data_IF_717491657529
#
_entry.id   IF_717491657529
#
_cell.length_a   1.000
_cell.length_b   1.000
_cell.length_c   1.000
_cell.angle_alpha   90.00
_cell.angle_beta   90.00
_cell.angle_gamma   90.00
#
_symmetry.space_group_name_H-M   'P 1'
#
loop_
_entity.id
_entity.type
_entity.pdbx_description
1 polymer ?
#
# COMPACT_ATOMS: atom_id res chain seq x y z
N UNK A 1 51.59 10.83 -35.87
CA UNK A 1 51.17 10.00 -34.76
C UNK A 1 49.90 10.84 -33.50
N UNK A 2 48.36 10.50 -33.51
CA UNK A 2 47.86 11.07 -32.70
C UNK A 2 47.27 10.50 -32.24
N UNK A 3 47.62 11.42 -30.36
CA UNK A 3 47.65 10.65 -29.31
C UNK A 3 45.84 11.02 -28.73
N UNK A 4 45.36 9.40 -28.50
CA UNK A 4 44.24 9.48 -28.38
C UNK A 4 44.05 9.55 -26.57
N UNK A 5 43.64 10.60 -26.15
CA UNK A 5 43.51 10.54 -24.31
C UNK A 5 41.85 9.93 -24.17
N UNK A 6 41.97 8.73 -24.21
CA UNK A 6 41.03 7.99 -23.39
C UNK A 6 40.64 8.81 -22.05
N UNK A 7 39.60 9.97 -21.81
CA UNK A 7 39.54 10.08 -20.46
C UNK A 7 38.68 9.17 -19.99
N UNK A 8 38.53 8.79 -18.57
CA UNK A 8 37.86 7.78 -18.14
C UNK A 8 37.00 8.33 -18.39
N UNK A 9 35.31 7.49 -18.56
CA UNK A 9 33.86 7.69 -18.46
C UNK A 9 33.64 7.50 -16.89
N UNK A 10 33.43 8.98 -16.64
CA UNK A 10 33.30 8.86 -14.87
C UNK A 10 32.09 8.12 -14.36
N UNK A 11 32.45 7.23 -13.59
CA UNK A 11 31.29 5.89 -13.58
C UNK A 11 30.95 7.03 -12.51
N UNK A 12 29.52 6.81 -13.11
CA UNK A 12 28.09 7.74 -11.77
C UNK A 12 28.42 6.87 -10.77
N UNK A 13 28.76 7.29 -9.63
CA UNK A 13 28.54 6.74 -8.58
C UNK A 13 27.08 7.07 -8.27
N UNK A 14 26.73 5.41 -8.12
CA UNK A 14 24.96 4.59 -7.86
C UNK A 14 24.90 5.23 -6.48
N UNK A 15 24.27 6.11 -6.07
CA UNK A 15 24.11 6.97 -4.52
C UNK A 15 22.90 5.56 -4.45
N UNK A 16 23.23 4.71 -3.14
CA UNK A 16 22.12 3.93 -2.68
C UNK A 16 21.02 5.10 -2.17
N UNK A 17 20.39 4.85 -2.66
CA UNK A 17 19.13 6.00 -1.70
C UNK A 17 17.36 5.16 -2.43
N UNK A 18 16.97 6.03 -1.50
CA UNK A 18 15.23 5.63 -1.49
C UNK A 18 14.45 6.05 -3.33
N UNK A 19 15.08 7.44 -3.88
CA UNK A 19 15.08 7.78 -5.00
C UNK A 19 15.38 6.74 -5.87
N UNK A 20 16.59 6.15 -6.03
CA UNK A 20 17.10 4.84 -7.03
C UNK A 20 15.96 3.90 -6.79
N UNK A 21 15.50 3.19 -5.90
CA UNK A 21 14.66 2.81 -5.89
C UNK A 21 12.80 2.74 -5.69
N UNK A 22 12.32 4.09 -6.27
CA UNK A 22 11.33 4.73 -6.39
C UNK A 22 10.40 4.36 -7.81
N UNK A 23 11.81 4.29 -8.85
CA UNK A 23 11.33 3.79 -10.15
C UNK A 23 11.19 2.40 -10.56
N UNK A 24 11.31 1.20 -9.66
CA UNK A 24 10.49 -0.08 -9.54
C UNK A 24 9.63 -0.25 -9.46
N UNK A 25 8.96 -1.30 -9.44
CA UNK A 25 7.32 -2.01 -9.04
C UNK A 25 7.59 -3.18 -7.53
N UNK A 26 6.94 -2.48 -7.18
CA UNK A 26 6.72 -3.07 -5.48
C UNK A 26 7.11 -4.70 -5.85
N UNK A 27 6.71 -5.30 -7.00
CA UNK A 27 6.69 -6.86 -6.66
C UNK A 27 8.05 -6.97 -7.46
N UNK A 28 9.25 -6.56 -7.98
CA UNK A 28 10.28 -6.02 -8.41
C UNK A 28 11.23 -6.04 -7.34
N UNK A 29 10.86 -4.97 -6.67
CA UNK A 29 11.27 -4.56 -5.40
C UNK A 29 11.55 -5.64 -4.32
N UNK A 30 10.44 -6.54 -3.79
CA UNK A 30 10.04 -7.49 -3.21
C UNK A 30 11.09 -8.78 -3.59
N UNK A 31 10.91 -9.48 -5.07
CA UNK A 31 11.86 -9.81 -5.38
C UNK A 31 13.52 -9.81 -4.93
N UNK A 32 13.89 -8.89 -5.23
CA UNK A 32 15.32 -8.11 -4.59
C UNK A 32 15.48 -8.32 -3.49
N UNK A 33 14.45 -7.83 -2.58
CA UNK A 33 14.59 -8.21 -1.22
C UNK A 33 14.59 -9.96 -0.59
N UNK A 34 13.92 -10.58 -1.43
CA UNK A 34 13.96 -11.40 -0.98
C UNK A 34 15.71 -12.76 -1.41
N UNK A 35 15.61 -11.94 -2.26
CA UNK A 35 17.62 -13.11 -3.05
C UNK A 35 18.35 -11.92 -2.05
N UNK A 36 18.33 -11.09 -1.83
CA UNK A 36 19.57 -10.09 -1.25
C UNK A 36 19.13 -10.68 0.51
N UNK A 37 17.86 -11.08 0.59
CA UNK A 37 17.98 -11.71 2.00
C UNK A 37 18.46 -12.97 2.30
N UNK A 38 17.78 -14.12 1.35
CA UNK A 38 18.70 -15.09 0.80
C UNK A 38 19.98 -15.49 1.14
N UNK A 39 20.66 -14.50 0.10
CA UNK A 39 22.56 -14.68 -0.05
C UNK A 39 22.18 -14.06 1.40
N UNK A 40 22.58 -13.17 2.07
CA UNK A 40 23.03 -12.68 3.46
C UNK A 40 22.82 -13.89 4.38
N UNK A 41 21.39 -14.50 4.65
CA UNK A 41 21.47 -15.95 5.48
C UNK A 41 22.16 -16.97 5.42
N UNK A 42 22.67 -16.88 3.57
CA UNK A 42 23.36 -17.83 3.19
C UNK A 42 25.05 -18.05 3.78
N UNK A 43 25.65 -16.71 3.47
CA UNK A 43 26.85 -16.27 3.85
C UNK A 43 26.63 -16.27 5.41
N UNK A 44 25.60 -15.99 6.04
CA UNK A 44 25.98 -16.40 7.81
C UNK A 44 25.62 -17.91 8.14
N UNK A 45 25.11 -18.22 7.46
CA UNK A 45 25.18 -20.25 7.34
C UNK A 45 26.13 -20.57 7.50
N UNK A 46 27.16 -20.08 6.21
CA UNK A 46 28.24 -20.33 5.78
C UNK A 46 29.70 -20.31 6.60
N UNK A 47 29.20 -19.72 7.60
CA UNK A 47 30.38 -18.73 8.69
C UNK A 47 31.05 -17.79 8.57
N UNK A 48 30.49 -17.00 7.24
CA UNK A 48 30.77 -15.67 6.93
C UNK A 48 29.94 -14.46 7.48
N UNK A 49 30.95 -13.36 8.20
CA UNK A 49 30.54 -12.06 9.10
C UNK A 49 30.07 -11.25 8.55
N UNK A 50 28.84 -10.79 8.15
CA UNK A 50 28.28 -9.13 7.72
C UNK A 50 29.50 -8.51 8.77
N UNK A 51 30.04 -7.31 7.80
CA UNK A 51 31.38 -6.17 8.30
C UNK A 51 30.76 -5.13 7.48
N UNK A 52 30.79 -4.05 8.04
CA UNK A 52 30.44 -3.17 7.62
C UNK A 52 31.04 -2.57 6.17
N UNK A 53 30.42 -2.57 4.99
CA UNK A 53 30.43 -2.29 3.79
C UNK A 53 30.78 -3.49 2.76
N UNK A 54 31.18 -4.61 3.60
CA UNK A 54 30.72 -5.51 2.57
C UNK A 54 29.64 -5.96 1.77
N UNK A 55 29.55 -6.61 0.84
CA UNK A 55 28.46 -7.29 -0.29
C UNK A 55 27.19 -7.60 0.32
N UNK A 56 27.32 -8.14 2.29
CA UNK A 56 26.26 -8.25 2.51
C UNK A 56 25.31 -7.47 3.30
N UNK A 57 26.72 -6.30 3.53
CA UNK A 57 26.03 -5.00 4.12
C UNK A 57 25.58 -4.02 3.38
N UNK A 58 25.52 -4.20 2.25
CA UNK A 58 25.15 -3.10 1.19
C UNK A 58 24.12 -3.57 0.62
N UNK A 59 24.15 -5.18 0.19
CA UNK A 59 22.89 -5.42 -0.06
C UNK A 59 21.70 -5.51 0.96
N UNK A 60 22.08 -5.61 1.98
CA UNK A 60 20.97 -5.21 3.28
C UNK A 60 20.79 -3.68 3.12
N UNK A 61 21.51 -2.95 3.32
CA UNK A 61 20.93 -1.36 2.96
C UNK A 61 19.97 -0.88 1.95
N UNK A 62 20.25 -2.00 0.62
CA UNK A 62 19.67 -1.11 -0.95
C UNK A 62 18.43 -2.17 -0.19
N UNK A 63 18.07 -3.32 0.49
CA UNK A 63 16.70 -3.73 1.00
C UNK A 63 15.83 -3.18 1.78
N UNK A 64 16.75 -2.62 2.87
CA UNK A 64 16.19 -1.89 4.13
C UNK A 64 15.48 -0.23 3.14
N UNK A 65 16.34 0.39 1.84
CA UNK A 65 16.08 1.23 1.14
C UNK A 65 14.56 0.95 0.25
N UNK A 66 14.60 -0.35 -0.04
CA UNK A 66 13.47 -0.73 -1.35
C UNK A 66 12.40 -0.80 -0.70
N UNK A 67 12.17 -1.78 0.83
CA UNK A 67 11.15 -1.44 2.19
C UNK A 67 11.17 -0.57 2.51
N UNK A 68 11.63 0.67 2.50
CA UNK A 68 10.63 2.01 3.06
C UNK A 68 10.14 2.26 2.26
N UNK A 69 10.78 2.40 0.51
CA UNK A 69 9.74 2.90 -0.40
C UNK A 69 8.60 2.41 -0.51
N UNK A 70 8.29 0.89 -0.46
CA UNK A 70 7.43 -0.25 -0.55
C UNK A 70 6.52 0.53 0.72
N UNK A 71 6.88 0.49 1.88
CA UNK A 71 5.76 0.74 2.89
C UNK A 71 5.28 2.38 2.97
N UNK A 72 5.86 3.19 2.53
CA UNK A 72 5.43 4.69 1.79
C UNK A 72 4.47 4.28 1.15
N UNK A 73 4.72 3.76 0.14
CA UNK A 73 3.56 4.09 -1.13
C UNK A 73 2.18 2.98 -0.16
N UNK A 74 2.59 1.96 0.30
CA UNK A 74 1.26 1.77 0.97
C UNK A 74 0.50 2.54 2.20
N UNK A 75 1.57 2.92 3.24
CA UNK A 75 0.99 3.86 4.45
C UNK A 75 0.68 5.52 4.18
N UNK A 76 1.90 5.90 3.13
CA UNK A 76 2.00 7.42 3.15
C UNK A 76 3.10 7.71 4.02
N UNK A 77 3.19 6.90 4.80
CA UNK A 77 4.55 7.33 5.96
C UNK A 77 5.72 6.73 5.82
N UNK A 78 6.89 7.72 6.55
CA UNK A 78 7.74 7.17 6.61
C UNK A 78 8.11 5.83 7.75
N UNK A 79 8.81 4.61 7.26
CA UNK A 79 8.90 4.03 8.13
C UNK A 79 10.07 3.80 9.13
N UNK A 80 10.86 5.25 9.57
CA UNK A 80 11.45 5.59 10.62
C UNK A 80 10.51 6.11 11.71
N UNK A 81 9.47 7.14 11.58
CA UNK A 81 8.61 7.66 12.11
C UNK A 81 7.58 6.55 12.74
N UNK A 82 6.88 5.60 11.45
CA UNK A 82 6.37 4.43 12.35
C UNK A 82 7.30 3.52 13.57
N UNK A 83 8.15 3.08 13.01
CA UNK A 83 8.97 2.37 13.86
C UNK A 83 9.11 2.72 15.28
N UNK A 84 9.29 4.44 15.12
CA UNK A 84 9.73 5.21 16.34
C UNK A 84 8.45 4.96 17.23
N UNK A 85 7.08 5.35 16.86
CA UNK A 85 5.88 5.54 17.14
C UNK A 85 5.42 4.04 17.90
N UNK A 86 5.98 3.33 17.25
CA UNK A 86 5.98 1.57 17.55
C UNK A 86 6.88 1.09 18.82
N UNK A 87 8.15 1.23 18.72
CA UNK A 87 9.20 1.06 20.19
C UNK A 87 8.86 1.96 21.27
N UNK A 88 8.10 3.60 21.10
CA UNK A 88 8.35 3.94 22.38
C UNK A 88 6.74 3.72 23.04
N UNK A 89 5.32 3.39 21.96
CA UNK A 89 4.58 2.06 22.66
C UNK A 89 4.75 1.41 23.52
N UNK A 90 5.79 -0.02 22.59
CA UNK A 90 6.59 -1.30 23.67
C UNK A 90 7.07 -0.55 24.57
N UNK A 91 7.89 0.41 24.60
CA UNK A 91 8.46 0.53 25.90
C UNK A 91 7.26 1.41 27.41
N UNK A 92 7.04 2.10 26.83
CA UNK A 92 5.54 2.36 27.54
C UNK A 92 4.72 1.47 28.53
N UNK A 93 4.24 0.29 27.62
CA UNK A 93 3.22 -0.97 28.08
C UNK A 93 4.59 -1.75 29.07
N UNK A 94 5.69 -2.12 28.48
CA UNK A 94 6.56 -2.66 29.53
C UNK A 94 6.97 -2.17 30.48
N UNK A 95 7.12 -0.60 31.31
CA UNK A 95 7.21 -0.07 31.77
C UNK A 95 5.65 0.14 33.04
N UNK A 96 4.49 0.36 32.15
CA UNK A 96 3.34 0.55 32.62
C UNK A 96 2.82 -1.25 33.30
N UNK A 97 3.62 -1.75 32.74
CA UNK A 97 2.98 -3.37 33.05
C UNK A 97 1.62 -3.64 32.00
N UNK A 98 1.40 -3.01 31.16
CA UNK A 98 0.28 -3.01 30.01
C UNK A 98 0.40 -4.52 29.65
N UNK A 99 -0.94 -4.21 28.79
CA UNK A 99 -0.76 -5.84 27.61
C UNK A 99 -0.33 -4.87 26.52
N UNK A 100 0.64 -5.62 25.42
CA UNK A 100 0.92 -4.84 24.44
C UNK A 100 0.16 -4.87 23.18
N UNK A 101 -1.03 -4.29 23.50
CA UNK A 101 -1.65 -4.39 21.77
C UNK A 101 -1.18 -3.07 20.87
N UNK A 102 -0.41 -4.16 20.02
CA UNK A 102 0.53 -3.58 18.75
C UNK A 102 -0.34 -2.55 18.38
N UNK A 103 0.01 -0.58 17.83
CA UNK A 103 -0.56 0.06 17.39
C UNK A 103 -0.86 -0.17 16.10
N UNK A 104 -1.87 -0.03 15.37
CA UNK A 104 -2.43 -0.06 13.90
C UNK A 104 -1.44 0.38 13.21
N UNK A 105 -0.75 0.09 11.85
CA UNK A 105 -0.17 0.66 11.03
C UNK A 105 -0.84 1.56 10.02
N UNK A 106 -0.98 2.91 9.94
CA UNK A 106 -2.01 3.07 9.15
C UNK A 106 -1.32 3.19 7.73
N UNK A 107 -2.52 3.05 6.67
CA UNK A 107 -2.58 2.87 5.57
C UNK A 107 -3.30 3.74 5.01
N UNK A 108 -2.60 4.55 3.82
CA UNK A 108 -2.88 5.29 3.70
C UNK A 108 -4.17 5.50 2.91
N UNK A 109 -5.17 6.66 3.07
CA UNK A 109 -6.58 6.30 2.91
C UNK A 109 -6.60 6.33 1.43
N UNK A 110 -7.43 5.49 0.42
CA UNK A 110 -7.94 5.75 -0.84
C UNK A 110 -7.86 6.79 -1.46
N UNK A 111 -7.09 6.95 -2.80
CA UNK A 111 -6.92 8.27 -3.23
C UNK A 111 -9.18 8.54 -3.61
N UNK A 112 -9.22 7.64 -4.04
CA UNK A 112 -11.03 7.53 -4.65
C UNK A 112 -11.57 7.34 -3.64
N UNK A 113 -12.58 8.76 -3.29
CA UNK A 113 -14.05 7.87 -2.63
C UNK A 113 -14.99 7.84 -3.57
N UNK A 114 -15.59 6.61 -3.31
CA UNK A 114 -16.93 6.35 -4.00
C UNK A 114 -17.70 7.52 -3.86
N UNK A 115 -18.76 7.32 -5.24
CA UNK A 115 -19.85 8.07 -5.12
C UNK A 115 -20.63 7.87 -3.98
N UNK A 116 -21.44 8.78 -3.32
CA UNK A 116 -22.30 8.92 -2.33
C UNK A 116 -24.11 8.16 -2.95
N UNK A 117 -24.68 7.21 -1.65
CA UNK A 117 -25.79 6.66 -2.67
C UNK A 117 -26.68 7.49 -3.31
N UNK A 118 -26.99 8.97 -2.54
CA UNK A 118 -27.09 9.93 -3.26
C UNK A 118 -27.71 10.16 -4.59
N UNK A 119 -26.19 9.85 -4.96
CA UNK A 119 -26.14 10.72 -6.30
C UNK A 119 -26.78 9.39 -7.30
N UNK A 120 -26.93 7.88 -6.64
CA UNK A 120 -27.98 6.87 -7.86
C UNK A 120 -29.42 7.35 -7.57
N UNK A 121 -29.94 8.31 -6.79
CA UNK A 121 -31.22 8.45 -6.54
C UNK A 121 -32.13 9.01 -7.23
N UNK A 122 -31.71 9.55 -8.27
CA UNK A 122 -32.60 10.49 -9.62
C UNK A 122 -32.43 9.57 -11.05
N UNK A 123 -31.62 8.37 -11.14
CA UNK A 123 -31.59 7.55 -11.51
C UNK A 123 -32.83 6.49 -12.04
N UNK A 124 -33.22 6.28 -13.17
CA UNK A 124 -34.50 5.26 -13.58
C UNK A 124 -33.90 3.99 -12.99
N UNK A 125 -34.47 3.00 -13.25
CA UNK A 125 -34.41 1.45 -12.74
C UNK A 125 -34.13 0.76 -13.75
N UNK A 126 -34.14 0.92 -14.68
CA UNK A 126 -33.38 0.78 -16.02
C UNK A 126 -31.68 1.21 -15.94
N UNK A 127 -31.86 2.79 -15.91
CA UNK A 127 -30.26 3.72 -15.59
C UNK A 127 -29.82 2.72 -14.68
N UNK A 128 -30.19 2.34 -13.47
CA UNK A 128 -29.71 1.76 -12.15
C UNK A 128 -28.33 1.07 -12.67
N UNK A 129 -29.73 -0.41 -13.13
CA UNK A 129 -29.00 -1.41 -13.58
C UNK A 129 -27.72 -1.32 -14.61
N UNK A 130 -28.11 -0.51 -15.65
CA UNK A 130 -26.62 -0.51 -16.86
C UNK A 130 -25.71 0.48 -15.84
N UNK A 131 -26.02 1.42 -15.42
CA UNK A 131 -24.79 2.02 -14.34
C UNK A 131 -24.07 0.98 -13.19
N UNK A 132 -25.29 0.12 -12.59
CA UNK A 132 -24.15 -0.89 -11.81
C UNK A 132 -23.35 -1.77 -12.78
N UNK A 133 -23.68 -2.30 -13.71
CA UNK A 133 -22.88 -3.31 -14.95
C UNK A 133 -22.23 -2.45 -14.87
N UNK A 134 -22.24 -1.32 -15.98
CA UNK A 134 -21.04 -0.69 -16.28
C UNK A 134 -19.66 -0.27 -14.96
N UNK A 135 -19.83 -0.45 -13.74
CA UNK A 135 -19.23 0.17 -12.48
C UNK A 135 -18.40 -1.05 -12.24
N UNK A 136 -19.16 -2.28 -12.40
CA UNK A 136 -18.59 -3.76 -12.14
C UNK A 136 -17.75 -4.07 -13.00
N UNK A 137 -18.29 -4.04 -14.72
CA UNK A 137 -17.04 -4.20 -15.92
C UNK A 137 -16.20 -3.51 -15.65
N UNK A 138 -15.64 -2.30 -15.42
CA UNK A 138 -14.82 -1.65 -15.26
C UNK A 138 -13.79 -1.77 -14.10
N UNK A 139 -14.25 -2.19 -12.86
CA UNK A 139 -13.90 -2.42 -11.78
C UNK A 139 -13.02 -3.84 -12.18
N UNK A 140 -13.42 -4.55 -12.81
CA UNK A 140 -12.97 -5.95 -13.56
C UNK A 140 -11.80 -5.55 -14.44
N UNK A 141 -12.27 -5.03 -15.27
CA UNK A 141 -11.11 -4.44 -16.22
C UNK A 141 -9.60 -4.01 -15.56
N UNK A 142 -9.53 -3.19 -14.61
CA UNK A 142 -8.29 -3.08 -13.90
C UNK A 142 -8.35 -4.13 -12.80
N UNK A 143 -8.85 -5.05 -12.32
CA UNK A 143 -8.25 -6.37 -11.68
C UNK A 143 -7.90 -7.31 -12.57
N UNK A 144 -8.25 -7.36 -14.06
CA UNK A 144 -7.53 -8.21 -14.87
C UNK A 144 -6.52 -8.12 -15.50
N UNK A 145 -6.02 -6.60 -15.31
CA UNK A 145 -4.74 -5.66 -16.10
C UNK A 145 -3.51 -6.20 -14.95
N UNK A 146 -3.56 -7.00 -14.09
CA UNK A 146 -2.78 -7.35 -13.05
C UNK A 146 -2.25 -5.75 -12.36
N UNK A 147 -2.60 -4.77 -12.34
CA UNK A 147 -2.39 -3.45 -12.72
C UNK A 147 -1.32 -3.22 -11.57
N UNK A 148 -0.25 -2.78 -11.72
CA UNK A 148 0.99 -2.84 -10.40
C UNK A 148 1.13 -1.37 -9.48
N UNK A 149 -0.07 -0.67 -10.06
CA UNK A 149 0.05 0.82 -9.50
C UNK A 149 -1.26 0.93 -8.55
N UNK A 150 -0.73 1.42 -7.44
CA UNK A 150 -1.88 1.43 -6.40
C UNK A 150 -3.23 2.22 -6.52
N UNK A 151 -3.22 3.33 -7.65
CA UNK A 151 -4.28 3.93 -7.92
C UNK A 151 -5.04 3.25 -8.73
N UNK A 152 -4.51 2.36 -9.57
CA UNK A 152 -5.48 1.47 -10.27
C UNK A 152 -6.44 0.41 -9.86
N UNK A 153 -6.00 0.28 -8.63
CA UNK A 153 -6.59 -0.68 -7.43
C UNK A 153 -7.62 0.00 -6.47
N UNK A 154 -7.26 1.50 -6.65
CA UNK A 154 -8.23 2.81 -5.73
C UNK A 154 -9.18 2.60 -6.50
N UNK A 155 -9.26 2.83 -8.01
CA UNK A 155 -9.96 2.78 -8.72
C UNK A 155 -10.75 1.52 -9.02
N UNK A 156 -9.94 0.34 -8.99
CA UNK A 156 -11.40 -0.52 -8.76
C UNK A 156 -12.46 -0.72 -7.85
N UNK A 157 -11.67 -0.52 -6.54
CA UNK A 157 -12.12 -0.44 -5.15
C UNK A 157 -14.02 0.52 -5.51
N UNK A 158 -13.24 1.96 -5.92
CA UNK A 158 -13.56 2.97 -6.05
C UNK A 158 -15.32 2.19 -6.90
N UNK A 159 -15.28 1.66 -8.13
CA UNK A 159 -16.08 1.43 -9.31
C UNK A 159 -16.60 -0.12 -8.69
N UNK A 160 -16.29 -0.72 -7.67
CA UNK A 160 -16.94 -1.89 -7.14
C UNK A 160 -18.02 -1.22 -6.05
N UNK A 161 -17.45 -0.62 -4.90
CA UNK A 161 -18.48 0.41 -4.48
C UNK A 161 -19.49 0.99 -5.08
N UNK A 162 -19.20 1.74 -6.15
CA UNK A 162 -20.28 2.90 -6.86
C UNK A 162 -21.51 1.36 -7.36
N UNK A 163 -20.86 0.92 -7.92
CA UNK A 163 -21.67 -0.63 -8.34
C UNK A 163 -22.75 -1.13 -7.77
N UNK A 164 -22.31 -1.13 -6.61
CA UNK A 164 -22.76 -1.84 -4.86
C UNK A 164 -24.16 -0.29 -4.75
N UNK A 165 -23.19 0.61 -4.57
CA UNK A 165 -24.58 1.72 -4.34
C UNK A 165 -25.56 1.52 -5.25
N UNK A 166 -24.88 1.95 -6.74
CA UNK A 166 -26.25 1.63 -7.70
C UNK A 166 -27.17 0.52 -7.85
N UNK A 167 -26.66 -1.26 -7.62
CA UNK A 167 -27.68 -1.93 -7.16
C UNK A 167 -27.89 -2.03 -5.66
N UNK A 168 -28.10 -1.46 -4.70
CA UNK A 168 -28.84 -1.43 -3.65
C UNK A 168 -29.93 -0.38 -3.68
N UNK A 169 -29.74 0.89 -4.77
CA UNK A 169 -30.87 1.72 -5.12
C UNK A 169 -31.52 0.99 -5.30
N UNK A 170 -31.32 0.19 -6.44
CA UNK A 170 -31.78 -0.89 -7.61
C UNK A 170 -32.75 -1.77 -6.83
N UNK A 171 -32.23 -2.77 -5.93
CA UNK A 171 -33.16 -3.87 -4.97
C UNK A 171 -34.09 -2.95 -3.81
N UNK A 172 -33.69 -1.46 -3.55
CA UNK A 172 -34.97 -1.28 -2.56
C UNK A 172 -35.80 -0.57 -3.83
N UNK A 173 -36.07 0.20 -4.59
CA UNK A 173 -36.91 -0.33 -5.55
C UNK A 173 -37.77 -0.79 -6.03
N UNK A 174 -36.89 -2.14 -6.12
CA UNK A 174 -37.89 -3.22 -6.98
C UNK A 174 -38.50 -4.40 -5.44
N UNK A 175 -38.39 -3.93 -4.14
CA UNK A 175 -38.37 -4.72 -2.94
C UNK A 175 -39.49 -4.08 -2.61
N UNK A 176 -39.96 -2.25 -2.94
CA UNK A 176 -41.15 -1.58 -2.32
C UNK A 176 -40.34 -1.18 -0.87
N UNK A 177 -38.88 -1.09 -0.51
CA UNK A 177 -38.40 -0.68 0.54
C UNK A 177 -38.11 -1.65 1.47
N UNK A 178 -38.59 -2.96 1.54
CA UNK A 178 -38.95 -3.91 2.59
C UNK A 178 -37.35 -4.52 2.82
N UNK A 179 -36.13 -4.57 2.03
CA UNK A 179 -35.20 -5.14 2.45
C UNK A 179 -33.93 -3.35 2.07
N UNK A 180 -33.30 -3.16 3.06
CA UNK A 180 -32.66 -2.39 3.13
C UNK A 180 -31.26 -3.55 3.35
N UNK A 181 -30.37 -3.17 2.36
CA UNK A 181 -28.89 -3.91 2.35
C UNK A 181 -28.27 -2.49 2.56
N UNK A 182 -27.95 -2.69 4.05
CA UNK A 182 -26.96 -1.98 4.20
C UNK A 182 -25.37 -2.01 3.36
N UNK A 183 -24.64 -1.56 2.39
CA UNK A 183 -23.81 -1.20 2.49
C UNK A 183 -22.67 -0.10 2.79
N UNK A 184 -22.65 -0.53 3.93
CA UNK A 184 -21.46 0.35 5.43
C UNK A 184 -20.20 -0.36 4.51
N UNK A 185 -19.01 0.61 4.27
CA UNK A 185 -17.65 0.52 4.32
C UNK A 185 -17.78 0.02 6.17
N UNK A 186 -17.23 -1.22 6.02
CA UNK A 186 -16.59 -1.28 7.37
C UNK A 186 -15.30 -0.35 7.81
N UNK A 187 -15.53 0.15 8.55
CA UNK A 187 -14.58 1.11 8.81
C UNK A 187 -13.48 0.26 9.16
N UNK A 188 -12.43 0.12 8.51
CA UNK A 188 -11.24 -0.83 9.03
C UNK A 188 -10.83 0.83 9.69
N UNK A 189 -10.85 -0.01 10.94
CA UNK A 189 -11.01 1.53 12.40
C UNK A 189 -9.33 2.07 12.06
N UNK A 190 -9.70 2.97 11.43
CA UNK A 190 -7.89 4.03 11.60
C UNK A 190 -8.63 5.56 11.82
N UNK A 191 -9.43 5.17 13.20
CA UNK A 191 -9.87 6.31 14.27
C UNK A 191 -9.00 6.25 15.04
N UNK A 192 -8.09 6.79 15.71
CA UNK A 192 -7.70 6.77 17.02
C UNK A 192 -9.33 7.28 17.64
N UNK A 193 -9.60 6.68 18.59
CA UNK A 193 -10.62 6.92 19.51
C UNK A 193 -10.64 7.88 20.31
N UNK A 194 -11.38 9.37 20.16
CA UNK A 194 -11.17 10.10 20.77
C UNK A 194 -12.20 9.91 21.79
N UNK A 195 -11.62 9.34 23.07
CA UNK A 195 -12.08 9.20 24.41
C UNK A 195 -11.55 10.18 25.32
N UNK A 196 -11.83 11.42 25.04
CA UNK A 196 -11.66 12.40 26.02
C UNK A 196 -12.74 11.88 27.72
N UNK A 197 -12.19 11.63 28.74
CA UNK A 197 -12.87 12.09 29.82
C UNK A 197 -14.38 11.50 29.97
N UNK A 198 -13.90 10.68 31.08
CA UNK A 198 -15.11 10.76 32.37
C UNK A 198 -14.36 9.85 33.34
#
# INVERSE_FOLDING_TARGET
MTIITDFPLTQTVEVISEAHFEKFDDAALLLMCFEVAADAVEAVSEGEGITERDCSHVGLMEVCMALAVMFRRRTGHEVQQVSADHLDHQRKCLMEGLEDKSLPIPIRPPALSPLPAAAFAALSTADLAQVGFNYISRSHEHIKGNCPKLIELDLARAHSLDAMGALVVLIERLSGGVASIASGETPIANAPGSETLQ
#
